data_IF_007341162709
#
_entry.id   IF_007341162709
#
_cell.length_a   1.000
_cell.length_b   1.000
_cell.length_c   1.000
_cell.angle_alpha   90.00
_cell.angle_beta   90.00
_cell.angle_gamma   90.00
#
_symmetry.space_group_name_H-M   'P 1'
#
loop_
_entity.id
_entity.type
_entity.pdbx_description
1 polymer ?
#
# COMPACT_ATOMS: atom_id res chain seq x y z
N UNK A 1 -4.54 9.66 -12.59
CA UNK A 1 -4.18 10.22 -11.61
C UNK A 1 -4.31 9.34 -10.58
N UNK A 2 -3.43 9.40 -9.37
CA UNK A 2 -3.61 8.50 -8.64
C UNK A 2 -4.18 9.49 -7.23
N UNK A 3 -4.82 8.61 -6.79
CA UNK A 3 -5.82 9.54 -5.25
C UNK A 3 -4.66 9.21 -4.07
N UNK A 4 -4.24 10.29 -3.48
CA UNK A 4 -3.56 10.68 -1.97
C UNK A 4 -4.51 9.99 -1.02
N UNK A 5 -4.32 8.91 0.03
CA UNK A 5 -4.90 8.66 0.70
C UNK A 5 -4.17 8.72 2.21
N UNK A 6 -4.72 9.89 3.03
CA UNK A 6 -4.48 9.86 4.14
C UNK A 6 -4.29 8.88 4.71
N UNK A 7 -3.41 8.84 6.73
CA UNK A 7 -3.77 7.52 7.24
C UNK A 7 -4.54 7.37 8.03
N UNK A 8 -5.26 9.04 8.32
CA UNK A 8 -6.28 9.10 9.21
C UNK A 8 -7.64 8.94 8.10
N UNK A 9 -7.91 8.46 7.17
CA UNK A 9 -9.21 8.33 6.44
C UNK A 9 -8.84 7.06 5.73
N UNK A 10 -7.93 6.12 6.30
CA UNK A 10 -7.69 4.63 5.56
C UNK A 10 -8.69 3.97 6.75
N UNK A 11 -9.32 3.58 7.53
CA UNK A 11 -10.49 3.39 8.06
C UNK A 11 -11.37 3.12 7.35
N UNK A 12 -11.83 4.19 7.18
CA UNK A 12 -13.43 4.70 5.89
C UNK A 12 -13.20 4.25 4.68
N UNK A 13 -11.93 4.00 4.11
CA UNK A 13 -11.39 3.95 2.88
C UNK A 13 -11.34 1.93 2.47
N UNK A 14 -10.98 1.53 3.92
CA UNK A 14 -11.03 0.22 4.32
C UNK A 14 -12.08 -0.75 3.85
N UNK A 15 -13.40 0.10 5.16
CA UNK A 15 -14.74 -0.15 4.91
C UNK A 15 -15.52 0.25 3.55
N UNK A 16 -15.35 1.30 3.12
CA UNK A 16 -15.91 1.28 1.51
C UNK A 16 -15.41 -0.02 0.70
N UNK A 17 -14.34 -0.46 0.83
CA UNK A 17 -13.93 -1.97 -0.22
C UNK A 17 -14.67 -3.11 0.31
N UNK A 18 -15.87 -3.46 1.47
CA UNK A 18 -16.40 -4.50 1.80
C UNK A 18 -17.32 -4.66 0.32
N UNK A 19 -17.55 -5.90 0.05
CA UNK A 19 -17.46 -7.18 0.54
C UNK A 19 -16.06 -7.42 0.53
N UNK A 20 -15.42 -6.45 -0.36
CA UNK A 20 -13.80 -7.11 -0.62
C UNK A 20 -12.85 -6.70 0.62
N UNK A 21 -11.63 -7.50 0.82
CA UNK A 21 -10.74 -7.28 1.83
C UNK A 21 -9.49 -6.54 0.69
N UNK A 22 -9.65 -5.25 1.60
CA UNK A 22 -8.71 -4.33 1.10
C UNK A 22 -7.12 -5.16 1.37
N UNK A 23 -6.08 -4.40 0.18
CA UNK A 23 -4.82 -4.90 0.33
C UNK A 23 -3.96 -3.80 0.47
N UNK A 24 -2.89 -3.77 1.35
CA UNK A 24 -1.80 -2.77 1.54
C UNK A 24 -0.69 -3.14 0.93
N UNK A 25 -0.16 -2.59 -0.18
CA UNK A 25 0.94 -3.67 -0.64
C UNK A 25 2.43 -2.48 -0.14
N UNK A 26 3.02 -2.71 0.42
CA UNK A 26 4.44 -2.69 0.97
C UNK A 26 5.46 -2.41 -0.02
N UNK A 27 5.71 -1.32 -0.64
CA UNK A 27 7.04 -1.43 -1.91
C UNK A 27 8.44 -1.35 -1.30
N UNK A 28 8.37 -1.25 0.55
CA UNK A 28 10.10 -0.76 0.66
C UNK A 28 10.90 -2.44 0.76
N UNK A 29 11.63 -1.89 1.03
CA UNK A 29 13.16 -3.03 0.69
C UNK A 29 12.95 -3.70 2.34
N UNK A 30 13.75 -5.15 2.26
CA UNK A 30 13.26 -6.06 3.87
C UNK A 30 13.69 -5.11 5.08
N UNK A 31 14.67 -4.89 4.69
CA UNK A 31 15.53 -4.25 6.30
C UNK A 31 14.60 -3.21 6.69
N UNK A 32 14.09 -2.45 6.13
CA UNK A 32 12.96 -1.48 6.48
C UNK A 32 11.56 -2.26 7.29
N UNK A 33 11.27 -3.22 7.20
CA UNK A 33 10.35 -3.74 7.48
C UNK A 33 10.35 -4.58 8.78
N UNK A 34 12.05 -4.56 8.92
CA UNK A 34 12.32 -4.92 10.21
C UNK A 34 12.63 -4.01 11.44
N UNK A 35 13.25 -2.53 10.68
CA UNK A 35 13.13 -1.64 11.59
C UNK A 35 11.48 -0.86 12.18
N UNK A 36 10.58 -0.71 11.12
CA UNK A 36 9.18 -0.22 11.32
C UNK A 36 8.00 -1.33 10.55
N UNK A 37 7.04 -1.51 10.95
CA UNK A 37 6.17 -2.24 10.09
C UNK A 37 4.55 -1.66 10.50
N UNK A 38 3.79 -1.77 9.71
CA UNK A 38 2.51 -1.68 10.17
C UNK A 38 1.77 -3.04 10.38
N UNK A 39 0.69 -3.22 10.77
CA UNK A 39 -0.14 -4.62 11.85
C UNK A 39 -0.69 -4.46 10.96
N UNK A 40 -1.38 -5.81 9.93
CA UNK A 40 -2.54 -6.16 9.14
C UNK A 40 -3.75 -6.05 10.31
N UNK A 41 -4.71 -5.06 10.27
CA UNK A 41 -6.06 -5.27 10.94
C UNK A 41 -7.43 -5.25 9.96
N UNK A 42 -7.95 -6.69 9.56
CA UNK A 42 -8.64 -6.63 8.32
C UNK A 42 -8.69 -6.24 6.95
N UNK A 43 -7.46 -6.16 6.91
CA UNK A 43 -6.79 -5.83 5.46
C UNK A 43 -5.64 -6.91 5.14
N UNK A 44 -5.58 -6.74 4.01
CA UNK A 44 -4.21 -8.33 3.74
C UNK A 44 -2.91 -7.37 3.18
N UNK A 45 -1.79 -7.76 4.11
CA UNK A 45 -0.56 -6.52 3.97
C UNK A 45 0.65 -7.51 3.37
N UNK A 46 0.60 -6.84 1.81
CA UNK A 46 1.54 -7.78 0.81
C UNK A 46 2.62 -7.11 1.12
N UNK A 47 3.87 -7.78 0.65
CA UNK A 47 5.75 -7.18 0.97
C UNK A 47 5.65 -7.61 -0.70
N UNK A 48 6.27 -6.25 -1.48
CA UNK A 48 6.55 -6.82 -2.67
C UNK A 48 7.83 -5.12 -2.48
N UNK A 49 9.36 -5.79 -2.48
CA UNK A 49 10.06 -4.63 -2.99
C UNK A 49 9.48 -4.26 -4.33
N UNK A 50 9.63 -2.59 -4.41
CA UNK A 50 9.64 -1.71 -5.57
C UNK A 50 10.03 -2.51 -7.20
N UNK A 51 11.57 -2.68 -7.03
CA UNK A 51 12.32 -3.41 -7.91
C UNK A 51 12.10 -4.66 -8.06
N UNK A 52 11.02 -5.78 -7.23
CA UNK A 52 10.62 -6.88 -7.68
C UNK A 52 9.39 -7.07 -8.11
N UNK A 53 9.09 -5.99 -8.30
CA UNK A 53 7.37 -6.10 -8.91
C UNK A 53 7.22 -6.13 -10.47
N UNK A 54 8.25 -5.99 -11.05
CA UNK A 54 7.70 -5.86 -12.68
C UNK A 54 7.99 -7.45 -12.73
N UNK A 55 9.02 -8.01 -12.19
CA UNK A 55 9.13 -9.93 -12.74
C UNK A 55 7.84 -10.59 -11.83
N UNK A 56 7.33 -9.72 -10.75
CA UNK A 56 5.85 -10.53 -10.65
C UNK A 56 4.52 -10.51 -11.38
N UNK A 57 4.79 -9.48 -11.86
CA UNK A 57 3.43 -8.63 -11.85
C UNK A 57 2.49 -9.64 -12.93
N UNK A 58 3.14 -10.44 -13.59
CA UNK A 58 1.94 -11.84 -14.08
C UNK A 58 1.35 -12.30 -13.27
N UNK A 59 2.09 -12.68 -11.96
CA UNK A 59 1.36 -13.54 -11.02
C UNK A 59 0.51 -12.68 -9.98
N UNK A 60 0.89 -11.65 -9.74
CA UNK A 60 -0.11 -10.36 -9.41
C UNK A 60 -1.32 -10.35 -9.97
N UNK A 61 -1.20 -9.85 -11.27
CA UNK A 61 -2.20 -9.73 -12.00
C UNK A 61 -3.32 -11.22 -12.06
N UNK A 62 -2.71 -12.40 -12.10
CA UNK A 62 -3.23 -13.42 -11.29
C UNK A 62 -4.47 -13.28 -10.28
N UNK A 63 -3.87 -13.17 -8.99
CA UNK A 63 -3.97 -13.23 -7.88
C UNK A 63 -4.83 -12.25 -7.37
N UNK A 64 -4.92 -10.82 -7.90
CA UNK A 64 -5.97 -9.89 -7.31
C UNK A 64 -6.85 -9.78 -9.00
N UNK A 65 -7.87 -9.21 -8.68
CA UNK A 65 -8.91 -8.95 -9.78
C UNK A 65 -8.07 -7.58 -10.44
N UNK A 66 -8.92 -6.94 -11.49
CA UNK A 66 -8.43 -5.31 -11.56
C UNK A 66 -9.35 -4.10 -10.92
N UNK A 67 -10.07 -4.53 -10.52
CA UNK A 67 -10.48 -3.44 -9.43
C UNK A 67 -10.32 -4.22 -8.11
N UNK A 68 -9.55 -4.73 -7.57
CA UNK A 68 -9.11 -4.97 -6.23
C UNK A 68 -9.02 -3.58 -5.30
N UNK A 69 -9.28 -3.60 -4.03
CA UNK A 69 -8.58 -1.90 -3.70
C UNK A 69 -7.61 -1.99 -2.85
N UNK A 70 -6.30 -0.96 -3.32
CA UNK A 70 -4.95 -1.32 -3.28
C UNK A 70 -4.27 -0.12 -2.60
N UNK A 71 -3.89 0.05 -1.71
CA UNK A 71 -3.52 1.35 -1.23
C UNK A 71 -1.80 0.75 -1.02
N UNK A 72 -0.88 1.73 -2.04
CA UNK A 72 0.70 1.66 -1.65
C UNK A 72 1.14 1.94 -1.03
N UNK A 73 1.87 1.14 0.17
CA UNK A 73 3.04 2.13 1.06
C UNK A 73 4.55 2.09 1.08
N UNK A 74 4.96 3.09 1.04
CA UNK A 74 6.30 3.08 1.25
C UNK A 74 6.91 4.03 2.58
N UNK A 75 8.16 4.45 2.64
CA UNK A 75 8.77 5.62 3.98
C UNK A 75 7.76 6.48 3.50
N UNK A 76 7.91 7.62 3.24
CA UNK A 76 7.23 8.75 2.69
C UNK A 76 6.69 8.98 1.80
N UNK A 77 5.92 7.93 1.27
CA UNK A 77 5.01 8.43 -0.05
C UNK A 77 5.56 8.47 -1.60
N UNK A 78 6.41 8.16 -1.74
CA UNK A 78 7.42 8.34 -2.97
C UNK A 78 7.83 7.43 -4.05
N UNK A 79 8.23 6.72 -3.52
CA UNK A 79 8.58 4.77 -3.92
C UNK A 79 7.16 4.49 -4.07
N UNK A 80 6.21 4.73 -3.23
CA UNK A 80 4.89 4.06 -3.57
C UNK A 80 3.72 4.92 -4.38
N UNK A 81 3.96 6.13 -4.68
CA UNK A 81 3.19 7.08 -5.72
C UNK A 81 4.01 6.44 -6.91
N UNK A 82 5.25 5.93 -7.48
CA UNK A 82 5.66 5.09 -8.47
C UNK A 82 5.24 3.95 -9.13
N UNK A 83 5.01 3.48 -7.85
CA UNK A 83 4.07 1.72 -7.84
C UNK A 83 2.88 1.56 -8.12
N UNK A 84 1.75 3.04 -7.57
CA UNK A 84 0.49 3.14 -7.36
C UNK A 84 0.34 3.44 -9.10
N UNK A 85 1.04 4.30 -9.70
CA UNK A 85 0.99 4.95 -11.22
C UNK A 85 1.32 3.38 -12.05
N UNK A 86 2.47 2.72 -11.59
CA UNK A 86 2.57 1.55 -12.48
C UNK A 86 1.65 0.52 -12.55
N UNK A 87 0.72 0.42 -11.49
CA UNK A 87 -0.50 -0.83 -11.04
C UNK A 87 -1.44 -0.17 -12.13
N UNK A 88 -1.66 1.18 -11.91
CA UNK A 88 -2.93 2.16 -13.33
C UNK A 88 -2.34 1.64 -14.59
N UNK A 89 -1.04 1.44 -15.24
CA UNK A 89 -0.68 1.54 -16.30
C UNK A 89 -0.94 -0.45 -16.60
N UNK A 90 -0.92 -1.13 -15.63
CA UNK A 90 -1.16 -2.34 -15.46
C UNK A 90 -3.03 -2.90 -15.59
N UNK A 91 -3.55 -1.93 -15.56
CA UNK A 91 -5.00 -1.96 -15.50
C UNK A 91 -5.51 -2.22 -14.02
N UNK A 92 -5.19 -1.96 -13.16
CA UNK A 92 -5.77 -1.68 -11.71
C UNK A 92 -6.22 -0.72 -11.70
N UNK A 93 -7.61 -0.72 -11.39
CA UNK A 93 -8.55 0.79 -11.35
C UNK A 93 -8.80 1.16 -10.15
N UNK A 94 -8.24 0.50 -8.85
CA UNK A 94 -8.64 0.99 -7.58
C UNK A 94 -7.54 1.02 -6.57
N UNK A 95 -6.22 1.93 -6.98
CA UNK A 95 -5.80 2.11 -6.36
C UNK A 95 -5.40 3.73 -5.70
N UNK A 96 -4.55 3.32 -4.40
CA UNK A 96 -4.51 5.09 -3.95
C UNK A 96 -2.89 4.24 -3.64
N UNK A 97 -2.37 5.75 -3.06
CA UNK A 97 -1.37 5.83 -2.75
C UNK A 97 -1.56 6.29 -1.19
N UNK A 98 -0.61 5.84 0.31
CA UNK A 98 -0.49 6.32 1.30
C UNK A 98 0.00 7.51 1.55
N UNK A 99 -0.69 8.57 1.88
CA UNK A 99 0.03 9.96 1.69
C UNK A 99 1.06 9.98 2.70
N UNK A 100 2.16 10.43 2.79
CA UNK A 100 3.14 10.50 3.62
C UNK A 100 3.59 9.09 4.43
N UNK A 101 3.38 8.16 3.76
CA UNK A 101 3.88 6.65 4.19
C UNK A 101 3.62 6.08 5.28
N UNK A 102 4.50 5.64 5.89
CA UNK A 102 4.53 4.98 7.35
C UNK A 102 4.82 5.93 8.05
N UNK A 103 5.60 6.98 7.58
CA UNK A 103 6.12 8.00 8.77
C UNK A 103 5.02 8.54 9.35
N UNK A 104 3.88 9.06 7.82
CA UNK A 104 2.77 9.64 8.67
C UNK A 104 1.89 8.69 9.14
N UNK A 105 2.10 7.50 8.73
CA UNK A 105 0.83 6.23 9.40
C UNK A 105 1.40 6.30 11.02
N UNK A 106 2.79 6.39 11.41
CA UNK A 106 2.71 6.31 12.43
C UNK A 106 2.89 7.68 13.85
N UNK A 107 2.20 9.04 12.77
CA UNK A 107 2.20 10.11 13.49
C UNK A 107 0.95 10.40 13.80
N UNK A 108 0.08 9.88 13.15
CA UNK A 108 -1.64 10.09 12.53
C UNK A 108 -2.09 9.02 13.00
N UNK A 109 -1.59 7.68 13.13
CA UNK A 109 -2.28 6.72 13.76
C UNK A 109 -1.64 5.47 14.74
N UNK A 110 -0.67 4.80 14.86
CA UNK A 110 0.08 4.27 15.30
C UNK A 110 1.38 4.53 15.86
N UNK A 111 1.14 6.08 17.04
CA UNK A 111 2.87 6.23 17.65
C UNK A 111 3.70 5.27 18.08
N UNK A 112 3.09 3.79 18.44
CA UNK A 112 4.11 2.62 18.71
C UNK A 112 4.87 2.28 17.64
N UNK A 113 4.90 2.38 16.43
CA UNK A 113 5.45 2.42 14.95
C UNK A 113 6.70 3.19 15.08
N UNK A 114 8.08 2.72 15.52
CA UNK A 114 9.84 3.42 15.18
C UNK A 114 9.24 4.26 13.86
N UNK A 115 9.93 5.25 14.16
CA UNK A 115 10.34 6.11 12.81
C UNK A 115 11.29 5.87 12.44
N UNK A 116 12.05 6.61 11.14
CA UNK A 116 13.44 5.57 11.17
C UNK A 116 13.88 6.94 9.57
#
# INVERSE_FOLDING_TARGET
>A
MIDQLSPTDFAAWQAAAAPKTAVVLDVREPWELQTASITADGFELLHIPMQSLPGRMADFKQQHAADQPIACLCHHGIRSMQVANYLAQHGFTAVVNLQGGIQAWAEQVDPSIAQY
#
